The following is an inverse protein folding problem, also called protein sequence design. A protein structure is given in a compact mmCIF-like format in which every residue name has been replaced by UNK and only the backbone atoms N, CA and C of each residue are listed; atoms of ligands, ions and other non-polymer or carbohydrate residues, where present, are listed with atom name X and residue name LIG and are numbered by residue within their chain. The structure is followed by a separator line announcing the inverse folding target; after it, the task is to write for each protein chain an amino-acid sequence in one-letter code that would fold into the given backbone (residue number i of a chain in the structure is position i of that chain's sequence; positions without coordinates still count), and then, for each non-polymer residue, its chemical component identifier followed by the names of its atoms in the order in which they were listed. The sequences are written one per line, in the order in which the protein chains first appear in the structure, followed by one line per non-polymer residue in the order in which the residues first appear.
data_IF_584597895920
#
_entry.id   IF_584597895920
#
_cell.length_a   1.000
_cell.length_b   1.000
_cell.length_c   1.000
_cell.angle_alpha   90.00
_cell.angle_beta   90.00
_cell.angle_gamma   90.00
#
_symmetry.space_group_name_H-M   'P 1'
#
loop_
_entity.id
_entity.type
_entity.pdbx_description
1 polymer ?
#
# COMPACT_ATOMS: atom_id res chain seq x y z
N UNK A 1 -19.90 4.72 -2.98
CA UNK A 1 -18.67 4.06 -2.67
C UNK A 1 -17.55 4.90 -2.00
N UNK A 2 -17.04 5.79 -2.82
CA UNK A 2 -15.90 6.14 -2.86
C UNK A 2 -15.47 7.30 -1.92
N UNK A 3 -16.41 7.94 -1.03
CA UNK A 3 -16.46 8.63 0.25
C UNK A 3 -16.07 7.80 1.31
N UNK A 4 -16.60 6.46 1.31
CA UNK A 4 -16.24 5.51 2.36
C UNK A 4 -14.97 5.14 2.65
N UNK A 5 -14.26 5.07 1.00
CA UNK A 5 -12.19 4.37 0.95
C UNK A 5 -11.89 5.91 2.02
N UNK A 6 -12.49 7.15 1.16
CA UNK A 6 -11.90 8.41 1.87
C UNK A 6 -11.52 7.96 3.35
N UNK A 7 -12.92 8.10 3.83
CA UNK A 7 -13.14 8.27 5.23
C UNK A 7 -12.30 7.48 5.96
N UNK A 8 -12.24 6.05 5.19
CA UNK A 8 -11.09 4.91 5.71
C UNK A 8 -9.81 5.11 5.67
N UNK A 9 -9.46 5.30 5.01
CA UNK A 9 -7.72 6.01 4.36
C UNK A 9 -7.83 7.77 5.31
N UNK A 10 -8.45 8.76 5.58
CA UNK A 10 -8.39 9.76 6.34
C UNK A 10 -8.03 9.04 8.09
N UNK A 11 -9.35 8.33 8.29
CA UNK A 11 -9.36 7.55 9.57
C UNK A 11 -8.19 6.83 9.71
N UNK A 12 -7.43 6.06 8.89
CA UNK A 12 -6.14 5.38 9.41
C UNK A 12 -4.97 6.34 9.16
N UNK A 13 -5.47 7.20 8.39
CA UNK A 13 -4.29 8.22 8.59
C UNK A 13 -4.14 9.42 9.91
N UNK A 14 -5.21 9.26 10.07
CA UNK A 14 -5.31 10.11 11.74
C UNK A 14 -5.08 9.43 13.06
N UNK A 15 -5.37 8.23 12.77
CA UNK A 15 -4.61 7.26 13.62
C UNK A 15 -3.57 6.80 13.85
N UNK A 16 -3.08 6.40 12.75
CA UNK A 16 -1.70 6.63 12.33
C UNK A 16 -0.41 8.21 13.16
N UNK A 17 -1.38 9.08 12.68
CA UNK A 17 -0.51 10.13 13.15
C UNK A 17 -0.97 10.43 14.97
N UNK A 18 -1.92 9.79 15.21
CA UNK A 18 -2.03 10.16 16.93
C UNK A 18 -1.24 8.58 17.32
N UNK A 19 -0.85 7.51 16.44
CA UNK A 19 0.30 6.52 17.13
C UNK A 19 1.19 7.41 17.19
N UNK A 20 1.62 7.83 16.38
CA UNK A 20 3.01 8.93 16.27
C UNK A 20 3.37 9.59 17.14
N UNK A 21 2.22 11.06 17.55
CA UNK A 21 2.30 11.15 18.48
C UNK A 21 2.21 10.71 19.27
N UNK A 22 1.93 10.11 20.41
CA UNK A 22 1.43 9.29 21.60
C UNK A 22 2.86 8.65 21.78
N UNK A 23 3.66 7.85 20.67
CA UNK A 23 4.71 7.30 20.33
C UNK A 23 6.16 7.69 20.65
N UNK A 24 6.10 9.65 20.30
CA UNK A 24 7.06 10.34 20.39
C UNK A 24 7.27 11.20 21.76
N UNK A 25 5.80 11.01 22.24
CA UNK A 25 5.27 11.53 23.89
C UNK A 25 6.14 10.76 25.11
N UNK A 26 5.35 9.65 24.63
CA UNK A 26 5.71 8.54 25.67
C UNK A 26 7.28 7.64 25.50
N UNK A 27 7.97 8.39 24.13
CA UNK A 27 9.32 8.29 23.89
C UNK A 27 10.60 9.39 24.73
N UNK A 28 9.60 10.44 24.48
CA UNK A 28 10.23 11.91 24.97
C UNK A 28 10.30 11.61 26.41
N UNK A 29 9.26 11.20 27.18
CA UNK A 29 8.80 11.07 28.61
C UNK A 29 9.67 9.90 29.00
N UNK A 30 10.00 8.83 28.40
CA UNK A 30 11.09 7.77 29.05
C UNK A 30 12.64 7.98 28.78
N UNK A 31 12.92 8.96 27.59
CA UNK A 31 14.41 9.39 27.57
C UNK A 31 14.66 10.80 29.17
N UNK A 32 13.05 11.55 29.23
CA UNK A 32 13.56 12.33 29.91
C UNK A 32 12.92 12.47 31.47
N UNK A 33 12.44 11.40 32.06
CA UNK A 33 11.62 11.34 33.06
C UNK A 33 12.17 10.82 34.17
N UNK A 34 13.18 10.49 33.98
CA UNK A 34 14.52 10.41 35.19
C UNK A 34 14.88 11.44 35.74
N UNK A 35 13.94 12.65 36.00
CA UNK A 35 14.57 13.55 36.58
C UNK A 35 14.85 13.43 37.75
N UNK A 36 16.21 14.10 38.86
CA UNK A 36 16.60 13.81 40.08
C UNK A 36 15.38 13.21 41.21
N UNK A 37 15.53 12.60 42.17
CA UNK A 37 14.57 11.77 43.21
C UNK A 37 13.92 13.09 44.02
N UNK A 38 13.03 13.04 44.39
CA UNK A 38 12.49 14.21 45.37
C UNK A 38 13.10 13.88 46.37
N UNK A 39 13.90 14.65 47.20
CA UNK A 39 15.35 14.39 48.47
C UNK A 39 16.53 14.48 47.90
N UNK A 40 16.79 14.94 46.93
CA UNK A 40 18.07 15.05 46.34
C UNK A 40 18.56 17.04 46.49
N UNK A 41 18.54 17.50 47.50
CA UNK A 41 18.56 18.87 47.17
C UNK A 41 19.77 19.00 46.85
N UNK A 42 20.09 19.84 45.65
CA UNK A 42 21.04 20.40 45.21
C UNK A 42 21.88 21.20 46.05
N UNK A 43 23.21 21.66 46.25
CA UNK A 43 23.45 22.67 46.87
C UNK A 43 23.83 23.45 45.64
N UNK A 44 23.15 25.09 46.64
CA UNK A 44 23.60 25.81 45.49
C UNK A 44 25.22 25.86 44.88
N UNK A 45 25.53 26.10 43.37
CA UNK A 45 26.80 25.95 42.99
C UNK A 45 27.50 24.75 42.52
N UNK A 46 26.77 24.18 41.48
CA UNK A 46 27.51 23.67 40.30
C UNK A 46 27.00 23.92 39.05
N UNK A 47 27.08 23.93 38.52
CA UNK A 47 27.04 24.00 36.63
C UNK A 47 26.13 22.64 36.63
N UNK A 48 24.75 22.95 36.22
CA UNK A 48 24.02 21.71 36.00
C UNK A 48 24.28 21.44 34.96
N UNK A 49 25.66 20.40 34.53
CA UNK A 49 25.82 19.51 33.62
C UNK A 49 24.36 18.90 33.70
N UNK A 50 23.47 19.03 33.02
CA UNK A 50 22.70 17.78 32.44
C UNK A 50 23.33 16.56 31.93
N UNK A 51 23.93 15.80 32.14
CA UNK A 51 24.55 15.10 31.99
C UNK A 51 22.84 13.72 31.75
N UNK A 52 23.27 13.70 30.00
CA UNK A 52 22.10 13.13 29.67
C UNK A 52 22.72 11.89 29.78
N UNK A 53 21.74 11.08 30.74
CA UNK A 53 22.30 9.47 30.87
C UNK A 53 22.04 8.88 29.58
N UNK A 54 22.89 8.24 29.45
CA UNK A 54 22.69 7.52 28.12
C UNK A 54 21.70 5.90 27.89
N UNK A 55 20.99 6.15 26.79
CA UNK A 55 19.92 5.52 26.79
C UNK A 55 20.55 3.82 27.06
N UNK A 56 19.77 2.94 28.14
CA UNK A 56 19.77 2.11 27.56
C UNK A 56 19.91 1.23 26.80
N UNK A 57 20.41 -0.55 26.79
CA UNK A 57 20.57 -1.02 25.31
C UNK A 57 19.43 -1.18 25.24
N UNK A 58 18.12 -1.66 25.84
CA UNK A 58 16.94 -2.06 25.78
C UNK A 58 15.87 -0.96 25.52
N UNK A 59 16.28 0.19 25.81
CA UNK A 59 15.40 1.79 25.51
C UNK A 59 15.54 1.68 23.87
N UNK A 60 17.05 1.55 23.36
CA UNK A 60 17.61 2.15 22.43
C UNK A 60 16.66 1.02 21.66
N UNK A 61 16.86 -0.40 21.58
CA UNK A 61 16.68 -1.37 20.93
C UNK A 61 14.75 -1.09 20.65
N UNK A 62 14.27 -0.64 21.63
CA UNK A 62 12.77 -0.61 21.36
C UNK A 62 12.37 0.50 20.32
N UNK A 63 13.31 1.56 20.60
CA UNK A 63 13.33 3.35 20.20
C UNK A 63 13.39 2.32 18.50
N UNK A 64 14.73 1.72 17.85
CA UNK A 64 14.82 1.96 16.52
C UNK A 64 13.69 0.65 15.96
N UNK A 65 13.15 -0.12 17.10
CA UNK A 65 11.92 -1.06 16.27
C UNK A 65 10.39 -0.43 15.88
N UNK A 66 10.26 0.38 17.50
CA UNK A 66 9.49 1.48 16.71
C UNK A 66 9.52 2.10 15.66
N UNK A 67 10.38 2.72 15.44
CA UNK A 67 10.75 3.92 14.40
C UNK A 67 11.01 2.77 13.23
N UNK A 68 11.60 1.98 13.18
CA UNK A 68 11.44 0.99 12.03
C UNK A 68 9.74 0.50 12.04
N UNK A 69 9.07 0.34 12.65
CA UNK A 69 7.50 -0.51 12.47
C UNK A 69 6.91 0.84 11.86
N UNK A 70 7.25 2.10 12.41
CA UNK A 70 6.15 3.13 11.74
C UNK A 70 6.72 3.50 10.44
N UNK A 71 8.01 3.53 10.01
CA UNK A 71 8.38 4.03 8.42
C UNK A 71 8.45 2.75 7.58
N UNK A 72 7.75 1.60 8.19
CA UNK A 72 7.38 0.43 7.25
C UNK A 72 5.52 0.43 6.81
N UNK A 73 4.92 1.04 7.85
CA UNK A 73 3.17 1.10 8.19
C UNK A 73 2.93 1.57 6.98
N UNK A 74 3.47 2.83 5.85
CA UNK A 74 3.18 3.28 4.91
C UNK A 74 3.67 2.32 3.89
N UNK A 75 4.45 1.30 3.68
CA UNK A 75 4.86 0.62 2.91
C UNK A 75 3.38 -0.99 2.52
N UNK A 76 2.79 -1.46 4.17
CA UNK A 76 2.43 -2.68 4.45
C UNK A 76 1.71 -2.66 3.13
N UNK A 77 0.11 -1.75 2.42
CA UNK A 77 -0.17 -1.96 1.63
C UNK A 77 0.28 -2.72 0.19
N UNK A 78 1.67 -2.35 0.00
CA UNK A 78 2.31 -2.63 -0.94
C UNK A 78 2.27 -3.94 -1.17
N UNK A 79 3.36 -4.20 0.25
CA UNK A 79 3.60 -5.36 0.06
C UNK A 79 2.50 -6.60 0.21
N UNK A 80 1.30 -6.25 0.74
CA UNK A 80 0.63 -7.05 0.93
C UNK A 80 -0.12 -7.17 -0.30
N UNK A 81 0.02 -6.10 -1.16
CA UNK A 81 -0.59 -6.60 -2.95
C UNK A 81 0.60 -6.97 -3.50
N UNK A 82 2.07 -7.03 -3.34
CA UNK A 82 3.14 -7.53 -4.10
C UNK A 82 3.15 -9.15 -3.47
N UNK A 83 3.12 -9.54 -2.29
CA UNK A 83 2.64 -10.81 -1.59
C UNK A 83 1.29 -11.95 -2.46
N UNK A 84 0.56 -11.03 -2.37
CA UNK A 84 -0.58 -11.40 -3.00
C UNK A 84 -0.40 -11.78 -4.50
N UNK A 85 0.09 -11.11 -5.27
CA UNK A 85 0.60 -11.08 -6.58
C UNK A 85 1.60 -12.20 -6.88
N UNK A 86 2.23 -12.05 -5.91
CA UNK A 86 3.69 -13.15 -6.31
C UNK A 86 2.62 -14.40 -5.53
N UNK A 87 1.90 -14.76 -4.81
CA UNK A 87 1.66 -16.13 -4.29
C UNK A 87 0.32 -16.59 -5.48
N UNK A 88 -0.13 -15.70 -6.06
CA UNK A 88 -1.45 -16.55 -6.95
C UNK A 88 -1.61 -15.84 -8.16
N UNK A 89 -0.95 -15.14 -8.74
CA UNK A 89 -0.52 -13.99 -9.92
C UNK A 89 -0.32 -15.20 -10.85
N UNK A 90 -0.06 -15.91 -10.92
CA UNK A 90 0.83 -17.39 -12.39
C UNK A 90 -0.54 -18.04 -12.22
N UNK A 91 -1.11 -18.78 -11.06
CA UNK A 91 -2.81 -19.28 -11.19
C UNK A 91 -3.47 -18.68 -11.58
N UNK A 92 -3.59 -17.31 -11.73
CA UNK A 92 -4.80 -16.61 -11.82
C UNK A 92 -4.40 -15.72 -13.14
N UNK A 93 -3.38 -15.51 -13.37
CA UNK A 93 -3.20 -15.42 -15.11
C UNK A 93 -3.84 -15.71 -16.35
N UNK A 94 -4.35 -16.80 -16.45
CA UNK A 94 -4.65 -18.01 -17.63
C UNK A 94 -6.55 -17.43 -17.37
N UNK A 95 -7.37 -17.38 -15.83
CA UNK A 95 -8.53 -16.79 -15.82
C UNK A 95 -8.52 -15.87 -15.75
N UNK A 96 -7.64 -14.52 -15.82
CA UNK A 96 -8.29 -12.81 -16.34
C UNK A 96 -7.80 -12.92 -17.77
N UNK A 97 -6.53 -13.65 -18.56
CA UNK A 97 -6.78 -13.83 -19.47
C UNK A 97 -7.96 -13.96 -20.32
N UNK A 98 -8.22 -15.25 -20.06
CA UNK A 98 -10.18 -15.53 -20.47
C UNK A 98 -10.81 -14.38 -20.10
N UNK A 99 -11.45 -13.89 -18.77
CA UNK A 99 -12.17 -12.97 -18.60
C UNK A 99 -12.06 -11.22 -19.79
N UNK A 100 -10.75 -11.34 -20.12
CA UNK A 100 -10.44 -10.21 -21.33
C UNK A 100 -10.70 -10.76 -22.49
N UNK A 101 -10.77 -11.88 -22.94
CA UNK A 101 -11.04 -11.95 -24.47
C UNK A 101 -12.37 -12.39 -24.39
N UNK A 102 -13.44 -12.55 -23.02
CA UNK A 102 -15.05 -12.57 -23.07
C UNK A 102 -15.34 -11.09 -23.34
N UNK A 103 -14.95 -10.31 -22.88
CA UNK A 103 -15.00 -8.98 -22.81
C UNK A 103 -14.08 -8.27 -24.08
N UNK A 104 -14.27 -9.15 -25.22
CA UNK A 104 -13.93 -8.48 -26.64
C UNK A 104 -11.91 -7.68 -26.36
N UNK A 105 -11.44 -7.36 -25.21
CA UNK A 105 -10.40 -7.09 -24.84
C UNK A 105 -8.90 -8.09 -25.44
N UNK A 106 -8.03 -7.79 -25.41
CA UNK A 106 -6.38 -8.15 -25.79
C UNK A 106 -6.62 -9.19 -24.68
N UNK A 107 -5.98 -10.51 -24.46
CA UNK A 107 -5.79 -11.30 -23.99
C UNK A 107 -4.97 -11.75 -23.31
N UNK A 108 -3.48 -11.01 -23.57
CA UNK A 108 -1.98 -10.67 -23.09
C UNK A 108 -2.41 -10.05 -21.94
N UNK A 109 -1.48 -10.53 -20.88
CA UNK A 109 -1.19 -9.31 -19.48
C UNK A 109 -0.16 -8.90 -18.98
N UNK A 110 -0.31 -7.86 -19.35
CA UNK A 110 1.45 -7.67 -19.02
C UNK A 110 1.56 -7.19 -17.56
N UNK A 111 0.80 -7.25 -16.84
CA UNK A 111 0.90 -6.92 -15.44
C UNK A 111 -0.41 -7.24 -14.64
N UNK A 112 -0.44 -8.01 -14.12
CA UNK A 112 -1.13 -8.15 -12.98
C UNK A 112 -0.83 -8.38 -11.67
N UNK A 113 -1.87 -7.61 -10.61
CA UNK A 113 -2.01 -7.40 -8.93
C UNK A 113 -3.00 -7.55 -8.07
N UNK A 114 -2.66 -8.64 -7.57
CA UNK A 114 -3.86 -9.06 -6.07
C UNK A 114 -3.96 -7.87 -5.66
N UNK A 115 -4.99 -7.17 -5.85
CA UNK A 115 -5.34 -6.25 -5.03
C UNK A 115 -6.03 -6.73 -3.65
N UNK A 116 -6.82 -7.71 -3.68
CA UNK A 116 -7.75 -8.42 -2.66
C UNK A 116 -7.82 -9.53 -2.62
N UNK A 117 -7.63 -10.72 -1.84
CA UNK A 117 -8.31 -12.05 -1.73
C UNK A 117 -9.19 -12.27 -0.65
N UNK A 118 -10.19 -12.49 -0.62
CA UNK A 118 -10.89 -13.53 0.16
C UNK A 118 -11.29 -14.59 -0.38
N UNK A 119 -12.09 -15.87 0.52
CA UNK A 119 -12.05 -17.22 0.23
C UNK A 119 -13.42 -17.10 -1.01
N UNK A 120 -14.13 -16.44 -1.48
CA UNK A 120 -14.79 -16.92 -2.39
C UNK A 120 -14.73 -15.65 -3.85
N UNK A 121 -13.53 -14.53 -3.43
CA UNK A 121 -13.91 -13.57 -4.08
C UNK A 121 -12.51 -12.92 -4.30
N UNK A 122 -12.12 -12.36 -5.31
CA UNK A 122 -10.62 -12.04 -5.72
C UNK A 122 -10.74 -11.00 -6.66
N UNK A 123 -9.98 -9.57 -6.32
CA UNK A 123 -10.00 -8.45 -7.15
C UNK A 123 -8.81 -8.40 -7.53
N UNK A 124 -8.94 -8.54 -8.64
CA UNK A 124 -7.19 -8.49 -9.80
C UNK A 124 -7.17 -6.79 -10.32
N UNK A 125 -6.20 -5.92 -10.24
CA UNK A 125 -5.59 -4.93 -10.60
C UNK A 125 -5.30 -5.56 -12.55
N UNK A 126 -5.14 -5.42 -13.23
CA UNK A 126 -4.70 -5.87 -15.02
C UNK A 126 -4.34 -4.78 -15.79
N UNK A 127 -3.29 -5.04 -16.14
CA UNK A 127 -2.85 -4.26 -17.52
C UNK A 127 -2.92 -5.21 -18.69
N UNK A 128 -3.18 -4.47 -19.58
CA UNK A 128 -3.56 -5.43 -20.87
C UNK A 128 -2.96 -4.59 -22.15
N UNK A 129 -2.02 -4.78 -22.67
CA UNK A 129 -2.25 -4.14 -24.44
C UNK A 129 -3.85 -4.01 -25.13
N UNK A 130 -3.74 -2.75 -25.59
CA UNK A 130 -4.80 -2.45 -27.05
C UNK A 130 -3.97 -1.74 -27.82
N UNK A 131 -5.14 -1.67 -28.87
CA UNK A 131 -4.98 -0.88 -29.88
C UNK A 131 -5.65 0.78 -30.08
N UNK A 132 -5.31 1.50 -30.64
CA UNK A 132 -5.72 2.73 -30.58
C UNK A 132 -7.25 2.97 -31.96
N UNK A 133 -7.78 3.63 -32.10
CA UNK A 133 -9.05 3.80 -33.50
C UNK A 133 -8.00 4.36 -34.60
N UNK A 134 -6.53 4.25 -33.97
CA UNK A 134 -5.75 4.50 -35.14
C UNK A 134 -5.04 3.41 -35.63
N UNK A 135 -4.88 2.29 -35.04
CA UNK A 135 -4.06 1.29 -35.07
C UNK A 135 -2.47 1.62 -34.03
N UNK A 136 -2.49 2.53 -33.77
CA UNK A 136 -1.22 2.55 -32.35
C UNK A 136 -1.24 1.46 -31.20
N UNK A 137 -0.27 1.13 -30.58
CA UNK A 137 -0.28 0.42 -29.73
C UNK A 137 -0.16 1.39 -28.77
N UNK A 138 -1.14 0.61 -27.26
CA UNK A 138 -1.26 1.45 -26.00
C UNK A 138 -1.62 -0.03 -24.57
N UNK A 139 -1.87 0.68 -23.63
CA UNK A 139 -2.17 -0.07 -22.82
C UNK A 139 -3.60 0.60 -22.03
N UNK A 140 -4.25 -0.59 -21.62
CA UNK A 140 -5.58 -0.40 -20.41
C UNK A 140 -5.40 -0.75 -19.25
N UNK A 141 -5.68 -0.09 -18.17
CA UNK A 141 -5.89 -0.64 -16.85
C UNK A 141 -7.19 -0.71 -16.39
N UNK A 142 -7.25 -1.62 -15.93
CA UNK A 142 -8.51 -2.24 -15.14
C UNK A 142 -8.74 -3.35 -14.26
N UNK A 143 -9.63 -3.70 -13.84
CA UNK A 143 -10.35 -4.29 -12.52
C UNK A 143 -11.25 -5.67 -13.06
N UNK A 144 -10.62 -6.42 -13.05
CA UNK A 144 -10.72 -7.92 -12.60
C UNK A 144 -11.78 -8.42 -11.62
N UNK A 145 -13.10 -8.52 -11.54
CA UNK A 145 -13.44 -9.78 -10.33
C UNK A 145 -13.92 -11.09 -10.50
N UNK A 146 -13.90 -11.89 -9.67
CA UNK A 146 -13.31 -13.44 -9.94
C UNK A 146 -14.08 -13.70 -8.98
N UNK A 147 -14.80 -14.86 -8.94
CA UNK A 147 -15.46 -15.55 -7.78
C UNK A 147 -14.86 -16.77 -7.78
N UNK A 148 -14.88 -17.59 -6.57
CA UNK A 148 -14.94 -19.04 -6.86
C UNK A 148 -16.63 -19.89 -6.65
N UNK A 149 -16.76 -20.35 -8.51
CA UNK A 149 -17.68 -21.43 -8.26
C UNK A 149 -17.70 -22.77 -8.76
N UNK A 150 -17.49 -23.97 -7.96
CA UNK A 150 -17.43 -25.50 -8.23
C UNK A 150 -15.86 -25.34 -7.98
N UNK A 151 -15.56 -24.78 -6.80
CA UNK A 151 -13.87 -24.83 -6.66
C UNK A 151 -13.07 -24.39 -8.06
N UNK A 152 -13.36 -23.73 -8.79
CA UNK A 152 -12.71 -22.64 -10.27
C UNK A 152 -12.72 -21.25 -9.72
N UNK A 153 -11.81 -20.55 -10.16
CA UNK A 153 -11.55 -18.96 -10.19
C UNK A 153 -12.62 -19.10 -11.85
N UNK A 154 -13.86 -17.97 -11.35
CA UNK A 154 -14.16 -17.65 -12.53
C UNK A 154 -14.65 -15.74 -12.85
N UNK A 155 -14.85 -15.08 -13.89
CA UNK A 155 -15.25 -13.69 -13.96
C UNK A 155 -16.53 -13.92 -13.62
N UNK A 156 -16.88 -12.60 -12.68
CA UNK A 156 -18.08 -11.89 -11.98
C UNK A 156 -17.94 -10.92 -12.44
N UNK A 157 -18.97 -10.32 -12.82
CA UNK A 157 -19.50 -8.48 -13.75
C UNK A 157 -19.13 -8.53 -14.48
N UNK A 158 -18.52 -7.35 -15.13
CA UNK A 158 -18.08 -6.45 -16.29
C UNK A 158 -16.92 -5.85 -16.06
N UNK A 159 -16.08 -5.76 -16.87
CA UNK A 159 -14.46 -5.44 -16.98
C UNK A 159 -14.95 -3.60 -16.27
N UNK A 160 -14.17 -3.89 -15.11
CA UNK A 160 -14.14 -1.89 -14.87
C UNK A 160 -12.83 -1.18 -14.69
N UNK A 161 -13.03 -0.83 -16.42
CA UNK A 161 -11.94 0.68 -17.09
C UNK A 161 -11.91 1.34 -15.63
N UNK A 162 -10.60 1.46 -15.83
CA UNK A 162 -9.60 2.60 -14.81
C UNK A 162 -9.16 3.68 -15.74
N UNK A 163 -8.07 3.62 -16.58
CA UNK A 163 -7.33 4.19 -17.67
C UNK A 163 -7.22 3.43 -18.32
N UNK A 164 -6.72 4.44 -19.49
CA UNK A 164 -6.71 3.63 -21.02
C UNK A 164 -6.01 4.68 -21.66
N UNK A 165 -4.49 4.17 -22.13
CA UNK A 165 -3.76 5.09 -23.22
C UNK A 165 -4.66 4.80 -24.90
N UNK A 166 -5.54 4.31 -24.95
CA UNK A 166 -5.55 3.47 -26.74
C UNK A 166 -7.24 4.71 -26.69
N UNK A 167 -6.90 6.13 -26.29
CA UNK A 167 -7.88 6.51 -26.72
C UNK A 167 -9.57 7.31 -25.68
N UNK A 168 -9.24 7.42 -24.70
CA UNK A 168 -10.12 8.19 -23.96
C UNK A 168 -10.04 9.48 -23.65
N UNK A 169 -11.48 10.04 -24.56
CA UNK A 169 -11.58 11.58 -24.67
C UNK A 169 -11.16 12.39 -23.25
N UNK A 170 -11.23 11.58 -22.06
CA UNK A 170 -11.15 12.65 -20.80
C UNK A 170 -9.62 12.58 -20.52
N UNK A 171 -8.89 12.31 -20.97
CA UNK A 171 -7.45 12.73 -20.79
C UNK A 171 -6.73 12.41 -19.02
N UNK A 172 -7.78 11.79 -18.49
CA UNK A 172 -7.51 11.35 -16.74
C UNK A 172 -6.46 9.71 -16.56
N UNK A 173 -5.49 10.03 -17.18
CA UNK A 173 -4.00 9.14 -16.70
C UNK A 173 -3.69 9.69 -15.34
N UNK A 174 -4.34 9.23 -14.45
CA UNK A 174 -3.64 9.07 -13.04
C UNK A 174 -2.99 8.32 -12.93
N UNK A 175 -1.42 8.60 -12.70
CA UNK A 175 -0.33 8.08 -11.89
C UNK A 175 -0.43 7.51 -10.74
N UNK A 176 0.54 6.86 -10.52
CA UNK A 176 2.05 6.31 -11.18
C UNK A 176 2.07 5.01 -11.85
N UNK A 177 3.16 4.82 -13.38
CA UNK A 177 3.39 3.75 -14.19
C UNK A 177 4.38 4.35 -14.85
N UNK A 178 5.32 4.03 -15.34
CA UNK A 178 6.41 3.80 -16.33
C UNK A 178 6.10 5.80 -17.11
N UNK A 179 6.82 6.63 -17.40
CA UNK A 179 7.25 6.95 -18.58
C UNK A 179 7.62 6.75 -19.78
N UNK A 180 6.74 7.29 -20.70
CA UNK A 180 6.78 6.64 -22.26
C UNK A 180 8.41 6.46 -22.26
N UNK A 181 8.78 5.29 -22.94
CA UNK A 181 10.30 4.72 -22.75
C UNK A 181 10.17 3.49 -22.08
N UNK A 182 9.67 3.34 -21.46
CA UNK A 182 10.13 1.95 -20.53
C UNK A 182 9.69 0.95 -21.01
N UNK A 183 8.41 0.87 -22.17
CA UNK A 183 8.35 -0.19 -22.74
C UNK A 183 9.17 -1.19 -23.85
N UNK A 184 9.83 -1.75 -24.16
CA UNK A 184 10.81 -2.20 -24.78
C UNK A 184 10.09 -4.12 -25.13
#
# INVERSE_FOLDING_TARGET
MFYVLIYLVLSYLGAFFLVCVVWQVFFLRTLYARGPRPGETAAPDTEAVAVARRPSRRSLAAAVAGTVTLALLPLMPYLVVESQSAAWGAGLRPIVAQALRDESMEADVVTLKVLRRGIMRIRVYVVSPCRNGYGEPGYVGGIVHLVKRGGRWQHEGEYGCVWSDCGSADGNIFPPYAAQGDYR
#
